data_IF_027761850097
#
_entry.id   IF_027761850097
#
_cell.length_a   1.000
_cell.length_b   1.000
_cell.length_c   1.000
_cell.angle_alpha   90.00
_cell.angle_beta   90.00
_cell.angle_gamma   90.00
#
_symmetry.space_group_name_H-M   'P 1'
#
loop_
_entity.id
_entity.type
_entity.pdbx_description
1 polymer ?
#
# COMPACT_ATOMS: atom_id res chain seq x y z
N UNK A 1 13.90 -14.19 16.04
CA UNK A 1 13.20 -15.63 17.04
C UNK A 1 12.07 -15.26 16.33
N UNK A 2 11.75 -16.55 15.34
CA UNK A 2 10.30 -17.31 14.55
C UNK A 2 10.52 -17.41 15.99
N UNK A 3 9.25 -16.65 17.05
CA UNK A 3 8.15 -17.38 17.60
C UNK A 3 7.02 -18.08 16.92
N UNK A 4 7.17 -19.69 16.68
CA UNK A 4 6.48 -20.46 16.60
C UNK A 4 5.75 -20.81 18.00
N UNK A 5 4.41 -20.09 17.59
CA UNK A 5 3.16 -20.18 18.95
C UNK A 5 2.65 -19.24 19.51
N UNK A 6 2.74 -18.20 18.98
CA UNK A 6 1.64 -16.90 18.95
C UNK A 6 0.02 -17.20 18.66
N UNK A 7 -0.57 -16.61 19.02
CA UNK A 7 -1.95 -16.44 18.55
C UNK A 7 -2.37 -16.04 16.92
N UNK A 8 -1.78 -15.61 15.84
CA UNK A 8 -1.11 -15.01 14.95
C UNK A 8 -1.35 -15.86 13.67
N UNK A 9 -1.82 -15.11 12.30
CA UNK A 9 -2.04 -15.68 11.32
C UNK A 9 -0.89 -15.74 10.53
N UNK A 10 0.01 -15.05 11.23
CA UNK A 10 1.48 -14.81 9.81
C UNK A 10 2.49 -14.61 10.86
N UNK A 11 3.69 -14.54 10.64
CA UNK A 11 4.75 -14.55 11.21
C UNK A 11 5.13 -12.62 11.38
N UNK A 12 5.94 -12.32 12.18
CA UNK A 12 6.25 -10.86 12.71
C UNK A 12 7.07 -10.23 11.62
N UNK A 13 7.82 -11.22 10.74
CA UNK A 13 8.43 -10.92 9.40
C UNK A 13 7.13 -10.47 8.43
N UNK A 14 6.80 -11.78 8.43
CA UNK A 14 5.30 -11.33 7.25
C UNK A 14 4.44 -9.95 7.27
N UNK A 15 4.06 -9.64 8.79
CA UNK A 15 3.54 -8.63 8.75
C UNK A 15 3.90 -7.65 8.70
N UNK A 16 5.24 -7.58 9.00
CA UNK A 16 6.34 -6.00 8.80
C UNK A 16 6.32 -5.71 7.74
N UNK A 17 6.39 -7.31 6.62
CA UNK A 17 6.21 -6.48 4.86
C UNK A 17 5.01 -6.50 4.68
N UNK A 18 3.76 -7.06 5.21
CA UNK A 18 2.82 -7.06 5.03
C UNK A 18 2.44 -5.30 4.80
N UNK A 19 2.62 -4.94 5.82
CA UNK A 19 2.50 -3.06 6.50
C UNK A 19 3.58 -2.43 5.63
N UNK A 20 4.78 -2.87 4.96
CA UNK A 20 5.43 -2.22 4.80
C UNK A 20 4.90 -1.71 2.98
N UNK A 21 4.51 -3.17 2.36
CA UNK A 21 3.66 -3.55 1.61
C UNK A 21 1.99 -2.29 0.90
N UNK A 22 2.05 -2.28 1.93
CA UNK A 22 1.05 -1.45 2.10
C UNK A 22 1.16 0.29 1.97
N UNK A 23 2.06 0.56 2.62
CA UNK A 23 2.75 2.08 2.61
C UNK A 23 3.47 2.09 1.66
N UNK A 24 4.61 1.28 0.99
CA UNK A 24 5.23 1.70 0.47
C UNK A 24 4.63 1.58 -0.99
N UNK A 25 4.48 2.70 -1.63
CA UNK A 25 3.74 3.02 -3.15
C UNK A 25 4.79 4.19 -4.44
N UNK A 26 3.30 4.27 -5.22
CA UNK A 26 3.75 5.30 -6.18
C UNK A 26 4.22 6.80 -5.58
N UNK A 27 3.37 7.07 -4.72
CA UNK A 27 3.42 8.28 -3.63
C UNK A 27 4.44 8.62 -2.67
N UNK A 28 5.43 8.02 -2.32
CA UNK A 28 6.44 7.74 -2.22
C UNK A 28 8.18 7.98 -3.05
N UNK A 29 7.93 7.90 -4.32
CA UNK A 29 8.56 8.40 -5.48
C UNK A 29 8.05 9.42 -6.14
N UNK A 30 6.84 9.42 -6.85
CA UNK A 30 6.31 10.98 -7.26
C UNK A 30 5.88 11.52 -6.60
N UNK A 31 5.57 11.83 -5.51
CA UNK A 31 4.76 12.24 -4.48
C UNK A 31 5.73 13.17 -3.61
N UNK A 32 7.32 12.80 -3.46
CA UNK A 32 8.14 12.97 -2.39
C UNK A 32 9.15 13.98 -3.37
N UNK A 33 9.08 13.79 -5.31
CA UNK A 33 9.73 14.41 -6.42
C UNK A 33 8.85 15.65 -6.44
N UNK A 34 7.35 15.61 -6.54
CA UNK A 34 6.38 16.79 -6.46
C UNK A 34 6.97 17.33 -5.47
N UNK A 35 6.90 17.26 -4.16
CA UNK A 35 6.84 17.80 -3.22
C UNK A 35 8.05 18.92 -3.25
N UNK A 36 9.40 17.88 -3.33
CA UNK A 36 10.64 18.91 -3.59
C UNK A 36 9.69 19.50 -4.61
N UNK A 37 10.00 19.42 -5.93
CA UNK A 37 9.18 20.05 -6.58
C UNK A 37 8.68 21.83 -6.31
N UNK A 38 7.76 21.53 -5.90
CA UNK A 38 6.94 22.81 -5.44
C UNK A 38 7.34 23.69 -4.35
N UNK A 39 7.39 22.30 -3.54
CA UNK A 39 8.33 23.28 -1.89
C UNK A 39 9.68 23.78 -2.09
N UNK A 40 10.74 23.35 -2.47
CA UNK A 40 12.07 23.00 -2.69
C UNK A 40 12.52 22.41 -1.53
N UNK A 41 13.67 21.89 -1.54
CA UNK A 41 14.84 21.37 -0.94
C UNK A 41 14.14 20.97 1.10
N UNK A 42 13.67 22.22 1.27
CA UNK A 42 13.28 22.59 2.53
C UNK A 42 11.88 21.84 2.63
N UNK A 43 10.97 21.16 1.86
CA UNK A 43 9.98 19.90 1.69
C UNK A 43 10.73 18.42 2.46
N UNK A 44 11.85 18.57 1.83
CA UNK A 44 12.27 16.98 2.21
C UNK A 44 12.28 16.80 4.06
N UNK A 45 12.94 18.05 4.49
CA UNK A 45 13.24 18.12 5.87
C UNK A 45 11.73 18.23 6.98
N UNK A 46 10.90 18.54 6.41
CA UNK A 46 9.71 18.69 6.82
C UNK A 46 8.99 17.23 6.47
N UNK A 47 9.07 16.44 5.35
CA UNK A 47 8.62 15.31 5.33
C UNK A 47 9.43 14.34 6.64
N UNK A 48 10.69 14.43 7.01
CA UNK A 48 11.23 13.53 7.45
C UNK A 48 10.42 13.93 9.20
N UNK A 49 10.67 15.23 9.45
CA UNK A 49 10.29 15.48 10.68
C UNK A 49 8.64 15.04 10.91
N UNK A 50 8.06 14.72 10.15
CA UNK A 50 6.50 14.39 10.03
C UNK A 50 6.73 13.06 10.63
N UNK A 51 7.33 11.95 9.60
CA UNK A 51 7.80 10.94 9.61
C UNK A 51 8.28 10.91 11.11
N UNK A 52 9.01 11.48 11.54
CA UNK A 52 9.52 11.02 12.80
C UNK A 52 8.35 11.10 13.98
N UNK A 53 7.23 12.04 13.96
CA UNK A 53 6.41 12.26 14.66
C UNK A 53 5.34 10.94 14.32
N UNK A 54 5.37 10.33 12.91
CA UNK A 54 4.15 9.84 12.36
C UNK A 54 4.59 7.90 12.71
N UNK A 55 5.91 7.92 13.54
CA UNK A 55 6.16 6.43 14.09
C UNK A 55 5.51 6.55 15.15
N UNK A 56 5.37 7.46 16.29
CA UNK A 56 4.20 7.46 17.15
C UNK A 56 3.11 6.96 17.47
N UNK A 57 2.34 7.51 16.39
CA UNK A 57 1.18 6.98 15.87
C UNK A 57 0.65 5.75 15.16
N UNK A 58 1.41 5.23 14.11
CA UNK A 58 1.83 4.06 13.81
C UNK A 58 2.15 2.97 14.93
N UNK A 59 2.77 3.20 15.81
CA UNK A 59 3.32 2.13 16.96
C UNK A 59 1.78 2.04 17.89
N UNK A 60 1.17 3.19 18.31
CA UNK A 60 0.20 3.01 18.89
C UNK A 60 -0.89 2.46 18.38
N UNK A 61 -1.24 3.26 16.94
CA UNK A 61 -2.28 2.21 16.42
C UNK A 61 -2.07 0.62 16.09
N UNK A 62 -0.76 0.38 16.32
CA UNK A 62 -0.82 -1.24 15.59
C UNK A 62 -0.80 -1.84 17.59
N UNK A 63 -0.42 -1.36 18.28
CA UNK A 63 -0.56 -1.77 19.84
C UNK A 63 -1.83 -1.69 20.02
N UNK A 64 -2.84 -0.85 19.99
CA UNK A 64 -4.15 -0.91 19.74
C UNK A 64 -4.93 -2.14 19.12
N UNK A 65 -4.65 -1.98 17.80
CA UNK A 65 -4.64 -3.23 17.17
C UNK A 65 -5.19 -4.57 17.97
N UNK A 66 -3.42 -5.02 18.01
CA UNK A 66 -3.38 -6.30 18.83
C UNK A 66 -4.22 -6.32 20.13
N UNK A 67 -3.88 -5.22 20.73
CA UNK A 67 -4.73 -5.19 22.18
C UNK A 67 -5.90 -5.75 22.49
N UNK A 68 -6.86 -5.17 21.77
CA UNK A 68 -8.40 -5.27 21.01
C UNK A 68 -8.65 -5.85 19.68
N UNK A 69 -7.86 -6.93 19.84
CA UNK A 69 -8.23 -7.62 18.34
C UNK A 69 -9.47 -8.67 19.35
N UNK A 70 -10.09 -8.97 18.52
CA UNK A 70 -11.23 -10.27 18.34
C UNK A 70 -11.00 -11.33 18.15
N UNK A 71 -11.35 -12.81 18.07
CA UNK A 71 -11.10 -13.88 17.39
C UNK A 71 -12.47 -14.15 17.11
N UNK A 72 -12.68 -14.39 15.95
CA UNK A 72 -13.60 -14.56 14.68
C UNK A 72 -14.37 -15.81 15.27
N UNK A 73 -15.69 -16.28 14.89
CA UNK A 73 -16.30 -17.58 14.84
C UNK A 73 -15.16 -18.86 14.42
N UNK A 74 -14.76 -17.86 13.53
CA UNK A 74 -13.91 -19.03 11.72
C UNK A 74 -12.48 -18.78 12.57
N UNK A 75 -12.07 -18.41 13.44
CA UNK A 75 -10.94 -18.53 13.64
C UNK A 75 -9.90 -17.35 13.57
N UNK A 76 -10.49 -16.73 12.94
CA UNK A 76 -9.95 -15.45 11.93
C UNK A 76 -9.74 -14.49 13.18
N UNK A 77 -8.40 -13.68 13.39
CA UNK A 77 -8.07 -12.70 14.44
C UNK A 77 -8.77 -11.22 13.68
N UNK A 78 -9.44 -10.65 14.04
CA UNK A 78 -10.38 -9.41 13.39
C UNK A 78 -9.60 -8.19 14.55
N UNK A 79 -9.15 -7.25 13.93
CA UNK A 79 -8.47 -5.56 14.55
C UNK A 79 -9.08 -4.64 13.96
N UNK A 80 -8.23 -3.66 14.36
CA UNK A 80 -8.43 -2.53 13.74
C UNK A 80 -9.57 -1.29 14.69
N UNK A 81 -9.33 0.03 13.95
CA UNK A 81 -10.22 1.08 13.96
C UNK A 81 -11.51 0.85 14.68
N UNK A 82 -12.11 -0.13 14.12
CA UNK A 82 -13.43 -0.39 14.83
C UNK A 82 -13.70 -0.87 15.76
N UNK A 83 -12.76 -1.86 16.17
CA UNK A 83 -12.43 -2.91 17.51
C UNK A 83 -12.07 -1.95 17.99
N UNK A 84 -10.90 -1.23 18.32
CA UNK A 84 -10.45 -0.45 19.52
C UNK A 84 -11.25 0.76 20.11
N UNK A 85 -12.55 1.11 18.79
CA UNK A 85 -12.88 2.53 19.03
C UNK A 85 -13.95 1.63 19.98
N UNK A 86 -15.00 0.89 19.97
CA UNK A 86 -15.67 0.13 20.67
C UNK A 86 -15.43 -0.46 21.65
N UNK A 87 -13.95 -1.69 21.41
CA UNK A 87 -14.19 -1.24 22.99
C UNK A 87 -13.25 -0.87 24.16
N UNK A 88 -12.30 -0.09 23.50
CA UNK A 88 -11.17 0.74 24.84
C UNK A 88 -11.80 2.08 24.72
N UNK A 89 -12.93 2.31 24.26
CA UNK A 89 -13.76 3.47 24.74
C UNK A 89 -15.40 3.18 25.03
N UNK A 90 -15.10 1.91 24.65
CA UNK A 90 -16.91 1.54 25.99
C UNK A 90 -18.28 1.45 24.67
N UNK A 91 -18.86 0.89 25.16
CA UNK A 91 -20.31 0.69 24.59
C UNK A 91 -20.98 1.89 23.80
N UNK A 92 -20.57 3.01 24.76
CA UNK A 92 -21.00 4.82 23.91
C UNK A 92 -20.41 5.10 22.90
N UNK A 93 -19.45 4.87 22.61
CA UNK A 93 -19.00 5.21 21.66
C UNK A 93 -19.04 4.28 20.12
N UNK A 94 -19.91 3.44 20.36
CA UNK A 94 -20.10 2.02 19.37
C UNK A 94 -20.28 2.78 17.83
N UNK A 95 -21.37 4.00 17.98
CA UNK A 95 -21.84 4.91 16.63
C UNK A 95 -20.71 5.14 16.29
N UNK A 96 -19.89 5.87 16.80
CA UNK A 96 -17.97 6.47 15.64
C UNK A 96 -17.48 5.17 15.43
N UNK A 97 -17.35 4.05 15.88
CA UNK A 97 -16.50 2.63 14.93
C UNK A 97 -17.55 2.30 14.15
N UNK A 98 -19.23 2.60 13.51
CA UNK A 98 -19.89 2.22 12.64
C UNK A 98 -19.23 3.04 11.80
N UNK A 99 -19.69 4.63 12.46
CA UNK A 99 -19.04 5.45 11.03
C UNK A 99 -17.62 5.69 10.69
N UNK A 100 -16.77 4.76 11.64
CA UNK A 100 -15.19 4.64 10.83
C UNK A 100 -15.61 3.83 9.81
N UNK A 101 -16.07 2.18 10.22
CA UNK A 101 -16.21 1.29 9.04
C UNK A 101 -16.91 2.14 8.02
N UNK A 102 -18.33 2.75 7.97
CA UNK A 102 -18.68 3.53 6.99
C UNK A 102 -17.67 4.16 5.69
N UNK A 103 -17.33 4.74 6.14
CA UNK A 103 -15.89 5.67 5.61
C UNK A 103 -14.47 4.59 5.16
N UNK A 104 -14.50 3.73 5.71
CA UNK A 104 -13.66 2.52 5.49
C UNK A 104 -13.79 1.72 4.04
N UNK A 105 -15.24 1.44 4.26
CA UNK A 105 -16.00 1.10 2.94
C UNK A 105 -16.37 1.85 1.72
N UNK A 106 -16.37 3.49 2.22
CA UNK A 106 -16.38 4.20 1.43
C UNK A 106 -15.17 4.32 0.34
N UNK A 107 -13.83 4.20 1.16
CA UNK A 107 -12.39 4.04 0.88
C UNK A 107 -12.14 3.02 -0.41
N UNK A 108 -12.71 1.45 0.32
CA UNK A 108 -12.74 0.91 -0.71
C UNK A 108 -13.25 0.83 -2.06
N UNK A 109 -14.54 1.09 -1.80
CA UNK A 109 -15.23 1.15 -2.98
C UNK A 109 -14.85 2.59 -3.81
N UNK A 110 -14.77 3.88 -3.52
CA UNK A 110 -13.64 4.60 -4.18
C UNK A 110 -12.57 4.09 -4.90
N UNK A 111 -12.03 3.21 -4.45
CA UNK A 111 -10.50 2.55 -5.18
C UNK A 111 -9.22 3.92 -4.62
N UNK A 112 -9.72 4.21 -3.32
CA UNK A 112 -8.98 5.39 -3.06
C UNK A 112 -7.25 4.71 -2.82
N UNK A 113 -6.25 5.55 -3.55
CA UNK A 113 -4.89 5.18 -3.29
C UNK A 113 -4.61 3.88 -4.45
N UNK A 114 -5.90 3.23 -4.62
CA UNK A 114 -5.23 2.17 -5.38
C UNK A 114 -4.97 2.80 -7.18
N UNK A 115 -5.95 3.82 -7.74
CA UNK A 115 -6.17 3.90 -8.70
C UNK A 115 -4.77 4.93 -9.10
N UNK A 116 -4.37 5.69 -8.29
CA UNK A 116 -3.27 6.18 -8.38
C UNK A 116 -2.11 5.36 -8.77
N UNK A 117 -1.93 4.42 -7.81
CA UNK A 117 -0.47 2.96 -8.27
C UNK A 117 -0.21 2.58 -9.48
N UNK A 118 -2.56 2.28 -9.87
CA UNK A 118 -2.40 1.49 -11.58
C UNK A 118 -2.09 2.53 -12.52
N UNK A 119 -2.21 3.94 -11.82
CA UNK A 119 -2.01 5.12 -13.12
C UNK A 119 -0.35 4.93 -12.65
N UNK A 120 0.04 5.18 -11.89
CA UNK A 120 1.53 5.27 -11.59
C UNK A 120 2.66 4.18 -12.58
N UNK A 121 2.17 2.80 -12.30
CA UNK A 121 2.72 1.83 -13.28
C UNK A 121 2.06 1.89 -14.49
N UNK A 122 1.23 2.16 -15.17
CA UNK A 122 0.83 2.01 -16.07
C UNK A 122 1.85 2.68 -17.06
N UNK A 123 1.70 3.93 -16.40
CA UNK A 123 2.49 5.12 -17.08
C UNK A 123 4.12 4.93 -17.03
N UNK A 124 4.35 4.97 -16.20
CA UNK A 124 5.98 4.21 -16.39
C UNK A 124 5.86 3.18 -17.38
N UNK A 125 5.25 1.93 -17.68
CA UNK A 125 5.48 1.22 -18.40
C UNK A 125 5.14 1.76 -19.77
N UNK A 126 4.03 2.42 -19.89
CA UNK A 126 3.87 3.43 -21.05
C UNK A 126 4.91 4.49 -21.83
N UNK A 127 5.37 5.02 -20.80
CA UNK A 127 6.82 5.88 -21.03
C UNK A 127 7.88 4.78 -21.89
N UNK A 128 7.92 3.77 -21.23
CA UNK A 128 9.03 2.66 -21.36
C UNK A 128 8.78 1.87 -22.84
N UNK A 129 7.55 1.62 -22.72
CA UNK A 129 7.04 1.09 -24.30
C UNK A 129 6.77 1.50 -25.69
N UNK A 130 5.54 3.00 -25.43
CA UNK A 130 5.33 3.97 -26.12
C UNK A 130 5.27 4.87 -25.77
N UNK A 131 6.25 5.80 -25.61
CA UNK A 131 6.61 6.88 -24.97
C UNK A 131 5.76 7.87 -26.04
N UNK A 132 5.23 7.58 -27.45
CA UNK A 132 4.79 8.89 -28.26
C UNK A 132 3.33 7.92 -28.41
N UNK A 133 3.23 6.88 -27.39
CA UNK A 133 1.10 6.75 -27.95
C UNK A 133 1.35 6.54 -29.21
N UNK A 134 2.17 5.94 -30.18
CA UNK A 134 1.73 5.47 -31.58
C UNK A 134 0.59 4.11 -31.88
N UNK A 135 0.90 3.48 -30.99
CA UNK A 135 0.13 2.19 -31.00
C UNK A 135 -1.50 2.40 -30.23
N UNK A 136 -2.68 3.07 -30.47
CA UNK A 136 -4.00 2.84 -29.90
C UNK A 136 -4.64 2.19 -29.90
N UNK A 137 -5.87 1.23 -29.18
CA UNK A 137 -6.72 0.87 -29.16
C UNK A 137 -7.87 1.13 -28.50
N UNK A 138 -9.15 1.24 -28.73
CA UNK A 138 -10.06 1.51 -28.18
C UNK A 138 -10.60 -0.06 -27.94
N UNK A 139 -10.60 0.33 -26.36
CA UNK A 139 -10.73 -1.08 -25.33
C UNK A 139 -12.50 -1.00 -25.55
N UNK A 140 -12.77 -0.19 -25.36
CA UNK A 140 -14.34 0.27 -24.98
C UNK A 140 -15.19 1.58 -25.52
N UNK A 141 -16.30 1.87 -26.24
CA UNK A 141 -16.65 3.00 -26.92
C UNK A 141 -17.16 4.30 -26.49
N UNK A 142 -16.92 4.11 -25.36
CA UNK A 142 -17.11 4.82 -24.19
C UNK A 142 -15.67 5.65 -23.16
N UNK A 143 -14.99 4.67 -23.32
CA UNK A 143 -13.62 4.92 -22.75
C UNK A 143 -12.39 5.12 -23.82
N UNK A 144 -12.18 5.97 -24.31
CA UNK A 144 -10.94 6.67 -24.60
C UNK A 144 -10.08 5.45 -25.24
N UNK A 145 -9.18 6.46 -26.29
CA UNK A 145 -7.91 5.88 -26.69
C UNK A 145 -6.88 5.18 -25.97
N UNK A 146 -6.29 4.01 -25.47
CA UNK A 146 -5.55 3.82 -24.97
C UNK A 146 -4.11 2.57 -25.41
N UNK A 147 -3.06 2.95 -25.16
CA UNK A 147 -1.37 2.78 -25.58
C UNK A 147 -1.85 1.29 -25.34
N UNK A 148 -1.49 -0.02 -26.43
CA UNK A 148 -1.19 -1.14 -26.06
C UNK A 148 -0.80 -1.48 -25.18
N UNK A 149 0.48 -1.24 -24.63
CA UNK A 149 1.37 -1.57 -23.67
C UNK A 149 0.59 -0.69 -21.65
N UNK A 150 -0.20 0.23 -22.26
CA UNK A 150 -1.04 0.31 -20.86
C UNK A 150 -2.26 -0.62 -20.77
N UNK A 151 -2.65 -1.01 -22.02
CA UNK A 151 -3.72 -2.63 -22.05
C UNK A 151 -3.63 -3.72 -21.46
N UNK A 152 -2.42 -4.07 -21.99
CA UNK A 152 -1.12 -5.12 -21.40
C UNK A 152 -1.14 -4.92 -20.39
N UNK A 153 -0.66 -3.89 -19.79
CA UNK A 153 0.06 -4.11 -18.28
C UNK A 153 -1.48 -3.91 -17.53
N UNK A 154 -1.82 -3.53 -17.52
CA UNK A 154 -3.36 -3.61 -16.53
C UNK A 154 -4.12 -4.55 -16.57
N UNK A 155 -3.95 -5.76 -17.76
CA UNK A 155 -4.41 -7.23 -17.14
C UNK A 155 -3.50 -8.15 -17.19
N UNK A 156 -2.19 -7.78 -17.00
CA UNK A 156 -1.43 -8.65 -16.18
C UNK A 156 -1.37 -7.95 -14.75
N UNK A 157 -1.43 -6.45 -14.83
CA UNK A 157 -1.69 -6.67 -13.07
C UNK A 157 -3.27 -6.90 -12.32
N UNK A 158 -3.76 -6.62 -13.38
CA UNK A 158 -5.37 -7.59 -12.23
C UNK A 158 -4.97 -8.83 -12.33
N UNK A 159 -4.98 -9.82 -13.26
CA UNK A 159 -4.48 -11.07 -13.12
C UNK A 159 -3.48 -11.34 -11.75
N UNK A 160 -1.92 -10.65 -11.55
CA UNK A 160 -1.54 -10.60 -10.50
C UNK A 160 -1.84 -10.72 -8.93
N UNK A 161 -3.00 -9.51 -9.15
CA UNK A 161 -3.53 -8.72 -7.92
C UNK A 161 -4.71 -9.61 -7.68
N UNK A 162 -5.11 -10.63 -8.42
CA UNK A 162 -6.12 -11.52 -8.35
C UNK A 162 -5.82 -12.74 -7.57
N UNK A 163 -4.75 -13.78 -8.49
CA UNK A 163 -3.86 -14.55 -7.83
C UNK A 163 -3.26 -14.84 -6.56
N UNK A 164 -2.93 -13.20 -6.17
CA UNK A 164 -2.74 -13.02 -4.81
C UNK A 164 -3.91 -13.15 -4.09
N UNK A 165 -4.86 -12.39 -3.95
CA UNK A 165 -5.86 -11.80 -3.46
C UNK A 165 -6.96 -13.10 -2.95
N UNK A 166 -7.49 -13.82 -3.67
CA UNK A 166 -7.45 -15.11 -3.90
C UNK A 166 -7.01 -16.08 -2.58
N UNK A 167 -5.75 -16.18 -2.70
CA UNK A 167 -5.15 -16.71 -1.39
C UNK A 167 -5.28 -16.31 0.25
N UNK A 168 -6.34 -14.57 0.04
CA UNK A 168 -5.91 -14.66 1.35
C UNK A 168 -4.63 -14.08 2.17
N UNK A 169 -5.23 -13.25 3.31
CA UNK A 169 -4.19 -12.66 4.16
C UNK A 169 -2.92 -13.25 4.03
N UNK A 170 -3.06 -14.81 4.13
CA UNK A 170 -1.68 -15.69 4.45
C UNK A 170 -0.68 -15.40 3.00
N UNK A 171 -1.51 -15.62 1.96
CA UNK A 171 -0.79 -15.00 0.40
C UNK A 171 0.00 -13.97 0.53
N UNK A 172 -1.18 -12.81 0.35
CA UNK A 172 -0.56 -11.86 0.55
C UNK A 172 0.79 -11.64 1.66
N UNK A 173 0.88 -11.82 2.37
CA UNK A 173 2.04 -12.32 3.15
C UNK A 173 2.73 -12.48 2.83
N UNK A 174 3.03 -14.05 2.54
CA UNK A 174 4.10 -14.67 2.16
C UNK A 174 4.90 -14.44 0.58
N UNK A 175 3.45 -13.40 -0.12
CA UNK A 175 4.14 -12.65 -1.17
C UNK A 175 4.83 -11.76 -1.11
N UNK A 176 4.54 -10.94 0.32
CA UNK A 176 4.89 -9.46 0.22
C UNK A 176 6.35 -9.37 0.76
N UNK A 177 6.56 -10.88 1.49
CA UNK A 177 7.64 -11.24 2.21
C UNK A 177 9.09 -11.31 1.35
N UNK A 178 8.71 -11.67 0.05
CA UNK A 178 9.76 -11.78 -0.78
C UNK A 178 9.56 -10.77 -1.62
N UNK A 179 8.68 -10.13 -2.26
CA UNK A 179 8.68 -8.99 -3.39
C UNK A 179 9.33 -7.74 -2.33
N UNK A 180 8.80 -7.15 -1.30
CA UNK A 180 8.91 -6.21 -0.78
C UNK A 180 10.73 -6.00 -0.16
N UNK A 181 11.20 -7.07 0.21
CA UNK A 181 12.71 -6.84 0.58
C UNK A 181 13.69 -6.99 -0.95
N UNK A 182 12.72 -7.03 -2.03
CA UNK A 182 13.82 -7.32 -3.47
C UNK A 182 13.79 -5.77 -4.09
N UNK A 183 12.39 -5.24 -3.62
CA UNK A 183 11.89 -3.95 -4.37
C UNK A 183 12.80 -3.03 -3.45
N UNK A 184 12.88 -3.34 -2.07
CA UNK A 184 13.63 -2.27 -1.44
C UNK A 184 15.46 -2.10 -1.69
N UNK A 185 16.12 -3.13 -2.19
CA UNK A 185 17.22 -3.29 -2.56
C UNK A 185 17.26 -2.87 -3.79
N UNK A 186 16.75 -3.34 -4.32
CA UNK A 186 16.54 -2.93 -6.10
C UNK A 186 16.40 -1.56 -5.87
N UNK A 187 15.42 -0.22 -5.19
CA UNK A 187 15.51 0.74 -4.97
C UNK A 187 17.12 1.51 -4.59
N UNK A 188 17.36 0.79 -3.10
CA UNK A 188 18.47 1.26 -2.62
C UNK A 188 19.65 1.38 -3.80
N UNK A 189 19.91 0.06 -4.27
CA UNK A 189 20.98 -0.16 -5.83
C UNK A 189 20.89 0.76 -7.05
N UNK A 190 19.44 1.23 -7.24
CA UNK A 190 19.44 2.04 -8.36
C UNK A 190 19.36 3.73 -7.74
N UNK A 191 19.16 4.39 -6.79
CA UNK A 191 19.24 4.69 -6.10
C UNK A 191 20.84 5.46 -6.08
N UNK A 192 21.71 4.61 -5.35
CA UNK A 192 23.42 4.84 -5.55
C UNK A 192 24.14 4.86 -6.48
N UNK A 193 23.58 4.28 -7.49
CA UNK A 193 23.98 4.44 -8.77
C UNK A 193 23.81 6.02 -9.36
N UNK A 194 22.13 5.91 -9.93
CA UNK A 194 22.34 7.32 -10.12
C UNK A 194 23.00 8.79 -9.20
N UNK A 195 22.93 8.17 -7.55
CA UNK A 195 23.66 9.43 -7.08
C UNK A 195 25.41 9.43 -7.34
N UNK A 196 26.14 8.33 -7.92
CA UNK A 196 27.50 8.01 -7.99
C UNK A 196 27.77 8.73 -9.75
N UNK A 197 26.94 8.33 -10.41
CA UNK A 197 26.57 9.07 -12.24
C UNK A 197 26.65 10.15 -12.07
N UNK A 198 26.09 11.04 -10.53
CA UNK A 198 25.76 12.22 -11.17
C UNK A 198 25.63 13.19 -10.40
N UNK A 199 27.29 12.83 -9.21
CA UNK A 199 28.29 13.74 -8.56
C UNK A 199 29.52 13.90 -10.26
#
# INVERSE_FOLDING_TARGET
KNEEGGDGEITSFGALCTALSATIGTGNIVGVATAVGAGGPGALFWMVLAAFFGMATKYSEGLLAVKYRVIGKDGHSLGGPFYYIEQGMGAKWKWLAKIFAFFGVCVGLFGIGTFSQVNGISSAVNNFFDPKNQHTVKVLPFLGEYSWSVVIASLVLAFCVAAVLIGGVKRIASVSQIIVPFMAVIYIVFVLVLVVCNI
#
